data_IF_447750529809
#
_entry.id   IF_447750529809
#
_cell.length_a   1.000
_cell.length_b   1.000
_cell.length_c   1.000
_cell.angle_alpha   90.00
_cell.angle_beta   90.00
_cell.angle_gamma   90.00
#
_symmetry.space_group_name_H-M   'P 1'
#
loop_
_entity.id
_entity.type
_entity.pdbx_description
1 polymer ?
#
# COMPACT_ATOMS: atom_id res chain seq x y z
N UNK A 1 -14.33 -7.45 -39.27
CA UNK A 1 -13.91 -8.75 -37.49
C UNK A 1 -14.10 -7.76 -36.56
N UNK A 2 -15.29 -7.45 -35.67
CA UNK A 2 -16.48 -6.31 -35.56
C UNK A 2 -15.76 -6.01 -33.94
N UNK A 3 -15.64 -4.54 -34.20
CA UNK A 3 -15.09 -3.34 -33.28
C UNK A 3 -16.83 -2.87 -32.23
N UNK A 4 -17.23 -3.30 -31.29
CA UNK A 4 -18.73 -3.15 -31.02
C UNK A 4 -18.65 -1.81 -29.63
N UNK A 5 -18.87 -0.82 -30.33
CA UNK A 5 -19.32 0.66 -29.35
C UNK A 5 -20.53 0.24 -28.10
N UNK A 6 -19.79 0.13 -26.92
CA UNK A 6 -21.24 0.20 -26.25
C UNK A 6 -21.45 1.55 -25.75
N UNK A 7 -22.70 1.36 -26.12
CA UNK A 7 -23.18 3.21 -25.99
C UNK A 7 -23.02 3.34 -24.43
N UNK A 8 -22.67 4.89 -24.05
CA UNK A 8 -23.29 5.34 -22.63
C UNK A 8 -24.18 5.55 -22.78
N UNK A 9 -25.48 5.18 -22.04
CA UNK A 9 -27.06 6.03 -22.19
C UNK A 9 -26.98 6.78 -20.82
N UNK A 10 -27.07 8.35 -21.33
CA UNK A 10 -27.36 9.15 -19.70
C UNK A 10 -28.80 8.76 -19.58
N UNK A 11 -28.71 8.62 -18.46
CA UNK A 11 -29.97 9.43 -17.07
C UNK A 11 -31.41 9.32 -17.81
N UNK A 12 -32.77 8.97 -16.86
CA UNK A 12 -33.32 10.25 -16.35
C UNK A 12 -33.07 9.85 -14.95
N UNK A 13 -32.72 11.10 -14.32
CA UNK A 13 -33.71 11.35 -12.84
C UNK A 13 -34.80 12.64 -13.28
N UNK A 14 -35.49 12.07 -12.84
CA UNK A 14 -36.87 12.59 -13.06
C UNK A 14 -36.94 13.55 -11.82
N UNK A 15 -36.95 15.33 -12.31
CA UNK A 15 -37.20 15.80 -10.82
C UNK A 15 -39.02 15.82 -11.34
N UNK A 16 -39.37 15.46 -9.96
CA UNK A 16 -40.80 15.50 -9.58
C UNK A 16 -41.21 17.32 -9.51
N UNK A 17 -41.86 17.80 -10.54
CA UNK A 17 -42.14 19.14 -10.39
C UNK A 17 -43.78 19.50 -9.34
N UNK A 18 -43.71 19.99 -8.14
CA UNK A 18 -44.47 20.90 -7.70
C UNK A 18 -46.09 21.34 -7.90
N UNK A 19 -46.66 20.31 -8.20
CA UNK A 19 -47.81 20.47 -8.72
C UNK A 19 -49.27 20.80 -7.75
N UNK A 20 -49.33 21.85 -7.16
CA UNK A 20 -51.02 21.84 -6.52
C UNK A 20 -52.35 21.53 -7.23
N UNK A 21 -53.08 20.89 -6.17
CA UNK A 21 -54.21 20.59 -7.17
C UNK A 21 -55.12 22.13 -6.77
N UNK A 22 -55.44 22.71 -7.96
CA UNK A 22 -56.06 23.91 -8.07
C UNK A 22 -57.76 23.09 -8.89
N UNK A 23 -58.88 23.43 -7.72
CA UNK A 23 -60.35 23.31 -7.99
C UNK A 23 -60.74 23.60 -8.23
N UNK A 24 -61.56 22.72 -9.59
CA UNK A 24 -62.14 23.56 -10.50
C UNK A 24 -63.06 22.27 -11.53
N UNK A 25 -64.06 22.25 -12.17
CA UNK A 25 -65.36 23.32 -11.88
C UNK A 25 -66.33 22.20 -12.10
N UNK A 26 -67.39 22.52 -11.05
CA UNK A 26 -69.02 22.68 -12.67
C UNK A 26 -70.01 22.82 -11.32
N UNK A 27 -70.62 23.77 -12.00
CA UNK A 27 -71.86 24.65 -11.30
C UNK A 27 -72.75 24.35 -12.30
N UNK A 28 -74.20 24.08 -12.49
CA UNK A 28 -75.09 24.41 -13.24
C UNK A 28 -76.27 24.70 -12.21
N UNK A 29 -76.62 26.05 -11.89
CA UNK A 29 -77.82 26.71 -11.69
C UNK A 29 -78.84 26.23 -12.88
N UNK A 30 -80.24 25.73 -12.09
CA UNK A 30 -81.11 26.66 -12.33
C UNK A 30 -82.54 25.48 -11.62
N UNK A 31 -83.69 26.64 -11.42
CA UNK A 31 -84.97 26.16 -11.09
C UNK A 31 -85.07 25.51 -10.11
N UNK A 32 -85.48 26.45 -9.07
CA UNK A 32 -86.30 26.59 -7.56
C UNK A 32 -88.15 26.14 -8.53
N UNK A 33 -88.57 24.73 -8.20
CA UNK A 33 -89.98 24.59 -8.01
C UNK A 33 -90.26 23.34 -7.50
N UNK A 34 -91.31 23.48 -6.50
CA UNK A 34 -91.80 22.73 -5.46
C UNK A 34 -91.75 21.85 -4.43
N UNK A 35 -92.11 22.07 -3.79
CA UNK A 35 -92.01 20.54 -2.29
C UNK A 35 -93.31 19.63 -2.72
N UNK A 36 -93.10 18.37 -2.54
CA UNK A 36 -94.05 18.06 -1.09
C UNK A 36 -93.05 17.56 0.40
N UNK A 37 -93.82 18.35 1.53
CA UNK A 37 -93.93 17.64 2.46
C UNK A 37 -93.44 16.08 2.55
N UNK A 38 -92.30 15.59 3.46
CA UNK A 38 -92.20 14.02 3.82
C UNK A 38 -91.60 13.70 5.20
N UNK A 39 -91.62 14.37 6.24
CA UNK A 39 -91.61 13.49 7.08
C UNK A 39 -90.12 13.90 8.07
N UNK A 40 -89.87 15.09 8.41
CA UNK A 40 -89.09 15.70 9.56
C UNK A 40 -89.54 14.60 11.12
N UNK A 41 -88.69 13.64 11.52
CA UNK A 41 -88.96 13.09 12.92
C UNK A 41 -88.88 13.79 13.65
N UNK A 42 -89.64 15.28 14.00
CA UNK A 42 -89.87 15.60 15.48
C UNK A 42 -91.38 15.39 15.76
N UNK A 43 -90.81 14.24 16.61
CA UNK A 43 -91.80 13.63 17.69
C UNK A 43 -91.21 14.06 18.78
N UNK A 44 -91.53 15.66 20.11
CA UNK A 44 -91.72 15.23 21.22
C UNK A 44 -92.73 14.50 21.91
N UNK A 45 -92.97 13.24 21.52
CA UNK A 45 -94.21 12.42 22.43
C UNK A 45 -93.82 12.02 23.36
N UNK A 46 -93.95 12.23 24.41
CA UNK A 46 -94.06 11.46 25.91
C UNK A 46 -95.74 11.27 26.15
N UNK A 47 -95.37 9.74 26.37
CA UNK A 47 -97.21 9.39 26.76
C UNK A 47 -96.22 8.38 27.94
N UNK A 48 -97.31 9.57 29.25
CA UNK A 48 -97.26 8.75 30.47
C UNK A 48 -97.84 7.47 30.95
N UNK A 49 -97.20 6.94 31.54
CA UNK A 49 -97.79 5.42 32.40
C UNK A 49 -96.88 5.82 33.89
N UNK A 50 -97.46 6.11 34.88
CA UNK A 50 -96.94 6.03 36.16
C UNK A 50 -96.10 5.49 36.92
N UNK A 51 -95.03 6.08 36.58
CA UNK A 51 -94.58 5.76 38.04
C UNK A 51 -92.64 6.79 38.11
N UNK A 52 -92.37 7.46 39.11
CA UNK A 52 -91.61 8.21 39.14
C UNK A 52 -89.79 8.33 38.50
N UNK A 53 -89.89 9.10 38.07
CA UNK A 53 -88.02 9.15 37.25
C UNK A 53 -88.06 10.63 36.98
N UNK A 54 -87.00 10.77 37.37
CA UNK A 54 -86.29 12.20 37.88
C UNK A 54 -85.50 11.87 36.47
N UNK A 55 -85.48 13.00 35.70
CA UNK A 55 -84.88 13.37 34.50
C UNK A 55 -83.65 14.15 34.65
N UNK A 56 -82.61 12.91 34.71
CA UNK A 56 -81.45 13.27 33.97
C UNK A 56 -81.42 13.21 32.44
N UNK A 57 -80.21 14.00 31.93
CA UNK A 57 -80.06 14.13 30.51
C UNK A 57 -79.55 12.99 30.07
N UNK A 58 -79.65 12.41 29.25
CA UNK A 58 -79.61 10.86 28.62
C UNK A 58 -77.66 10.62 28.79
N UNK A 59 -77.21 11.57 28.09
CA UNK A 59 -75.71 10.77 28.19
C UNK A 59 -75.14 11.26 29.12
N UNK A 60 -75.65 11.90 30.30
CA UNK A 60 -74.75 12.15 31.96
C UNK A 60 -76.08 10.93 33.03
N UNK A 61 -76.51 10.11 32.36
CA UNK A 61 -76.66 8.93 33.65
C UNK A 61 -76.13 8.19 34.18
N UNK A 62 -75.89 8.40 35.26
CA UNK A 62 -74.57 7.96 35.78
C UNK A 62 -75.16 6.30 36.10
N UNK A 63 -76.08 5.81 36.32
CA UNK A 63 -76.64 4.28 36.20
C UNK A 63 -75.87 4.08 34.98
N UNK A 64 -75.66 3.90 33.78
CA UNK A 64 -74.72 3.60 32.74
C UNK A 64 -73.70 4.02 32.59
N UNK A 65 -72.85 4.35 33.65
CA UNK A 65 -71.39 4.89 33.73
C UNK A 65 -70.65 3.81 34.04
N UNK A 66 -70.97 2.53 35.52
CA UNK A 66 -70.54 1.69 35.99
C UNK A 66 -70.45 0.45 34.49
N UNK A 67 -71.54 0.50 33.87
CA UNK A 67 -71.44 -0.49 32.70
C UNK A 67 -70.21 -0.06 31.33
N UNK A 68 -70.05 0.89 31.84
CA UNK A 68 -69.22 1.81 29.97
C UNK A 68 -68.08 2.00 30.83
N UNK A 69 -67.48 1.79 32.31
CA UNK A 69 -66.31 1.89 32.78
C UNK A 69 -65.76 0.10 32.81
N UNK A 70 -66.62 -0.76 33.30
CA UNK A 70 -66.35 -2.12 33.28
C UNK A 70 -66.43 -3.00 31.87
N UNK A 71 -66.85 -2.57 30.43
CA UNK A 71 -66.34 -2.38 29.38
C UNK A 71 -65.36 -1.87 28.46
N UNK A 72 -64.80 -0.84 29.09
CA UNK A 72 -63.70 -0.24 29.04
C UNK A 72 -62.54 -0.58 29.91
N UNK A 73 -62.73 -1.13 30.70
CA UNK A 73 -61.92 -2.20 31.90
C UNK A 73 -61.31 -3.51 31.45
N UNK A 74 -62.53 -4.21 30.89
CA UNK A 74 -62.28 -5.00 30.03
C UNK A 74 -60.80 -5.13 28.15
N UNK A 75 -62.04 -4.14 27.74
CA UNK A 75 -61.67 -4.26 26.68
C UNK A 75 -59.87 -3.34 26.15
N UNK A 76 -59.85 -1.79 27.31
CA UNK A 76 -58.56 -1.73 27.43
C UNK A 76 -57.57 -2.69 28.59
N UNK A 77 -57.91 -4.14 29.20
CA UNK A 77 -57.19 -4.50 29.61
C UNK A 77 -56.70 -6.35 28.84
N UNK A 78 -57.59 -6.23 27.66
CA UNK A 78 -57.49 -7.14 26.57
C UNK A 78 -56.83 -6.55 25.93
N UNK A 79 -56.76 -5.03 25.27
CA UNK A 79 -55.64 -4.33 24.52
C UNK A 79 -54.26 -4.65 25.63
N UNK A 80 -54.23 -4.09 26.20
CA UNK A 80 -53.09 -3.79 27.16
C UNK A 80 -51.95 -5.26 27.45
N UNK A 81 -53.05 -6.09 27.61
CA UNK A 81 -52.17 -7.30 27.32
C UNK A 81 -51.81 -8.01 26.04
N UNK A 82 -52.23 -7.60 25.09
CA UNK A 82 -51.86 -7.83 23.92
C UNK A 82 -50.62 -7.04 23.59
N UNK A 83 -50.66 -5.43 23.94
CA UNK A 83 -49.26 -4.74 23.64
C UNK A 83 -48.80 -5.47 24.43
N UNK A 84 -48.57 -5.78 25.52
CA UNK A 84 -47.47 -6.42 26.87
C UNK A 84 -46.90 -7.49 26.24
N UNK A 85 -47.80 -8.65 25.93
CA UNK A 85 -47.19 -9.68 25.50
C UNK A 85 -46.76 -9.95 23.98
N UNK A 86 -47.30 -9.07 22.88
CA UNK A 86 -47.39 -9.03 21.70
C UNK A 86 -46.22 -7.96 20.97
N UNK A 87 -46.30 -6.70 21.23
CA UNK A 87 -46.12 -5.68 20.42
C UNK A 87 -44.95 -5.10 21.06
N UNK A 88 -44.37 -5.26 22.55
CA UNK A 88 -43.11 -4.95 23.34
C UNK A 88 -42.50 -6.03 23.05
N UNK A 89 -42.22 -7.00 22.85
CA UNK A 89 -41.07 -8.09 23.01
C UNK A 89 -40.32 -8.31 21.22
N UNK A 90 -41.84 -8.10 20.38
CA UNK A 90 -41.78 -7.74 18.49
C UNK A 90 -40.51 -6.57 18.81
N UNK A 91 -40.97 -5.26 19.22
CA UNK A 91 -39.88 -3.67 18.74
C UNK A 91 -38.85 -4.29 19.76
N UNK A 92 -38.30 -5.13 20.89
CA UNK A 92 -37.81 -5.62 21.82
C UNK A 92 -36.44 -6.41 21.02
N UNK A 93 -36.73 -7.38 20.47
CA UNK A 93 -36.17 -8.38 19.33
C UNK A 93 -35.62 -8.11 18.03
N UNK A 94 -36.28 -6.61 17.75
CA UNK A 94 -35.70 -5.86 16.14
C UNK A 94 -34.67 -4.84 16.89
N UNK A 95 -34.69 -4.69 17.94
CA UNK A 95 -33.75 -3.20 18.96
C UNK A 95 -32.26 -4.08 19.34
N UNK A 96 -33.17 -5.41 19.90
CA UNK A 96 -31.78 -6.36 20.08
C UNK A 96 -30.76 -7.14 18.51
N UNK A 97 -31.70 -7.07 17.92
CA UNK A 97 -31.29 -7.43 16.65
C UNK A 97 -29.93 -6.00 16.06
N UNK A 98 -30.15 -5.72 16.15
CA UNK A 98 -29.49 -4.26 15.35
C UNK A 98 -28.59 -4.12 16.62
N UNK A 99 -28.40 -3.90 17.83
CA UNK A 99 -27.65 -3.39 18.44
C UNK A 99 -26.81 -4.85 18.50
N UNK A 100 -26.97 -6.13 18.51
CA UNK A 100 -26.22 -7.40 18.80
C UNK A 100 -25.12 -7.10 16.72
N UNK A 101 -25.89 -6.45 15.84
CA UNK A 101 -25.28 -6.33 14.73
C UNK A 101 -24.10 -5.40 14.74
N UNK A 102 -24.79 -4.67 15.24
CA UNK A 102 -23.78 -3.55 15.71
C UNK A 102 -22.55 -3.94 16.18
N UNK A 103 -22.57 -3.66 17.00
CA UNK A 103 -21.31 -5.15 18.04
C UNK A 103 -21.04 -5.77 17.56
N UNK A 104 -21.08 -6.57 16.48
CA UNK A 104 -20.49 -7.81 15.88
C UNK A 104 -19.75 -7.11 14.58
N UNK A 105 -20.19 -5.96 13.85
CA UNK A 105 -19.87 -5.61 12.94
C UNK A 105 -18.06 -4.47 13.52
N UNK A 106 -18.78 -3.86 14.99
CA UNK A 106 -17.10 -2.74 15.75
C UNK A 106 -16.12 -3.78 16.18
N UNK A 107 -16.95 -5.00 16.83
CA UNK A 107 -15.47 -6.07 17.04
C UNK A 107 -15.07 -6.82 15.71
N UNK A 108 -15.43 -6.96 14.39
CA UNK A 108 -15.12 -7.29 13.97
C UNK A 108 -14.32 -6.10 12.87
N UNK A 109 -14.87 -5.33 12.86
CA UNK A 109 -13.68 -3.89 12.41
C UNK A 109 -12.62 -3.53 12.92
N UNK A 110 -12.78 -3.29 14.49
CA UNK A 110 -11.80 -3.93 15.46
C UNK A 110 -10.67 -4.85 15.44
N UNK A 111 -10.96 -5.95 14.88
CA UNK A 111 -10.42 -6.87 14.60
C UNK A 111 -9.63 -7.13 13.54
N UNK A 112 -9.97 -6.78 12.07
CA UNK A 112 -9.72 -6.56 10.96
C UNK A 112 -8.43 -5.29 11.26
N UNK A 113 -9.33 -4.03 11.61
CA UNK A 113 -8.06 -3.29 11.99
C UNK A 113 -6.67 -3.74 12.74
N UNK A 114 -7.02 -4.53 14.13
CA UNK A 114 -5.73 -5.18 14.84
C UNK A 114 -5.06 -5.78 14.07
N UNK A 115 -5.59 -6.77 12.90
CA UNK A 115 -4.75 -7.71 12.04
C UNK A 115 -4.18 -6.85 11.06
N UNK A 116 -4.63 -5.92 10.07
CA UNK A 116 -4.14 -4.89 9.65
C UNK A 116 -2.88 -4.14 9.94
N UNK A 117 -2.99 -3.74 10.83
CA UNK A 117 -1.70 -3.22 11.82
C UNK A 117 -0.47 -3.92 12.19
N UNK A 118 -1.29 -5.10 12.77
CA UNK A 118 0.04 -6.20 13.04
C UNK A 118 0.85 -6.58 11.73
N UNK A 119 0.08 -6.59 10.31
CA UNK A 119 0.49 -7.12 9.13
C UNK A 119 1.11 -6.23 8.74
N UNK A 120 0.92 -4.12 8.79
CA UNK A 120 1.77 -3.50 8.54
C UNK A 120 3.15 -3.25 9.51
N UNK A 121 2.64 -3.83 10.56
CA UNK A 121 3.99 -3.47 11.66
C UNK A 121 5.50 -5.19 11.12
N UNK A 122 4.54 -5.85 10.38
CA UNK A 122 5.44 -7.13 10.25
C UNK A 122 6.15 -6.86 9.46
N UNK A 123 5.41 -6.03 8.11
CA UNK A 123 6.05 -5.94 6.69
C UNK A 123 7.34 -4.94 6.88
N UNK A 124 6.80 -3.50 7.74
CA UNK A 124 7.46 -2.55 7.69
C UNK A 124 9.15 -3.46 8.39
N UNK A 125 8.83 -4.32 9.17
CA UNK A 125 9.74 -4.52 9.86
C UNK A 125 10.90 -5.74 9.02
N UNK A 126 9.66 -6.31 8.41
CA UNK A 126 10.83 -7.08 7.63
C UNK A 126 11.55 -6.63 6.13
N UNK A 127 11.32 -5.25 6.02
CA UNK A 127 11.34 -4.27 5.04
C UNK A 127 12.94 -3.80 5.51
N UNK A 128 12.67 -3.54 6.71
CA UNK A 128 14.27 -2.60 7.37
C UNK A 128 15.01 -3.98 7.78
N UNK A 129 14.74 -4.95 7.52
CA UNK A 129 15.86 -5.79 8.10
C UNK A 129 16.10 -6.33 6.18
N UNK A 130 15.33 -6.93 5.44
CA UNK A 130 15.90 -6.80 4.37
C UNK A 130 17.12 -5.71 3.80
N UNK A 131 16.97 -4.66 4.02
CA UNK A 131 17.29 -2.92 3.67
C UNK A 131 18.55 -3.14 4.54
N UNK A 132 18.98 -3.38 5.56
CA UNK A 132 19.51 -3.71 6.27
C UNK A 132 20.57 -4.95 6.27
N UNK A 133 20.23 -5.86 5.86
CA UNK A 133 20.63 -7.13 5.15
C UNK A 133 21.46 -6.95 3.80
N UNK A 134 20.66 -6.12 2.90
CA UNK A 134 21.26 -5.73 1.33
C UNK A 134 22.80 -4.84 1.67
N UNK A 135 22.55 -3.56 2.61
CA UNK A 135 23.69 -2.93 2.92
C UNK A 135 24.76 -3.60 3.67
N UNK A 136 24.25 -4.73 4.05
CA UNK A 136 25.57 -5.50 4.98
C UNK A 136 25.92 -6.43 3.89
N UNK A 137 25.43 -6.68 2.99
CA UNK A 137 25.97 -7.46 1.91
C UNK A 137 26.70 -7.05 1.16
N UNK A 138 26.42 -5.69 0.58
CA UNK A 138 26.90 -4.36 -0.14
C UNK A 138 28.17 -4.21 0.60
N UNK A 139 28.21 -3.86 1.63
CA UNK A 139 29.30 -3.34 2.32
C UNK A 139 30.62 -4.44 2.17
N UNK A 140 30.00 -6.03 2.70
CA UNK A 140 31.06 -7.53 2.90
C UNK A 140 31.69 -7.54 1.00
N UNK A 141 30.69 -7.14 0.02
CA UNK A 141 31.48 -7.31 -1.07
C UNK A 141 31.97 -6.29 -1.55
N UNK A 142 32.15 -5.19 -1.34
CA UNK A 142 33.21 -4.00 -1.34
C UNK A 142 34.16 -4.06 -0.79
N UNK A 143 33.91 -5.06 0.44
CA UNK A 143 35.31 -4.70 1.51
C UNK A 143 36.51 -5.77 1.17
N UNK A 144 35.64 -6.91 0.74
CA UNK A 144 36.08 -8.27 -0.02
C UNK A 144 36.71 -7.78 -1.57
N UNK A 145 36.37 -7.19 -2.44
CA UNK A 145 36.45 -7.16 -3.39
C UNK A 145 37.67 -5.83 -3.53
N UNK A 146 37.70 -5.34 -2.69
CA UNK A 146 39.00 -4.50 -2.26
C UNK A 146 40.18 -4.76 -1.89
N UNK A 147 39.91 -5.66 -0.93
CA UNK A 147 40.72 -6.66 -0.21
C UNK A 147 41.39 -7.81 -1.42
N UNK A 148 40.77 -8.65 -2.24
CA UNK A 148 40.94 -9.24 -3.38
C UNK A 148 42.04 -8.26 -4.50
N UNK A 149 41.43 -7.00 -4.62
CA UNK A 149 42.19 -6.22 -5.58
C UNK A 149 43.56 -5.88 -4.98
N UNK A 150 43.75 -5.61 -3.79
CA UNK A 150 44.69 -5.22 -3.12
C UNK A 150 46.00 -5.94 -3.17
N UNK A 151 45.36 -7.60 -2.55
CA UNK A 151 46.11 -8.83 -2.99
C UNK A 151 46.90 -9.16 -4.42
N UNK A 152 45.86 -9.01 -5.72
CA UNK A 152 46.22 -8.90 -6.94
C UNK A 152 46.88 -8.36 -7.09
N UNK A 153 47.12 -6.47 -6.83
CA UNK A 153 48.33 -5.76 -6.67
C UNK A 153 49.16 -5.95 -6.25
N UNK A 154 49.22 -6.44 -5.37
CA UNK A 154 50.57 -6.32 -4.50
C UNK A 154 51.50 -8.07 -5.52
N UNK A 155 50.32 -8.92 -5.62
CA UNK A 155 51.33 -10.19 -6.47
C UNK A 155 51.69 -9.52 -8.24
N UNK A 156 50.93 -8.94 -8.65
CA UNK A 156 51.83 -8.09 -9.40
C UNK A 156 52.65 -7.65 -9.75
N UNK A 157 52.75 -6.47 -8.22
CA UNK A 157 53.87 -5.76 -8.31
C UNK A 157 55.04 -6.53 -8.13
N UNK A 158 54.81 -7.58 -7.11
CA UNK A 158 56.17 -8.49 -6.87
C UNK A 158 56.57 -9.37 -8.08
N UNK A 159 56.05 -9.90 -9.18
CA UNK A 159 56.27 -10.17 -10.49
C UNK A 159 56.77 -9.09 -10.95
N UNK A 160 56.47 -8.10 -10.96
CA UNK A 160 57.00 -6.86 -11.80
C UNK A 160 58.80 -6.69 -11.56
N UNK A 161 58.20 -6.79 -10.19
CA UNK A 161 59.92 -6.22 -9.24
C UNK A 161 60.94 -7.62 -9.82
N UNK A 162 60.57 -8.67 -9.79
CA UNK A 162 61.52 -9.61 -10.25
C UNK A 162 61.55 -9.63 -11.49
N UNK A 163 60.62 -9.33 -12.25
CA UNK A 163 61.28 -8.90 -13.83
C UNK A 163 62.00 -7.58 -14.04
N UNK A 164 61.88 -7.00 -13.34
CA UNK A 164 62.92 -5.28 -13.32
C UNK A 164 64.07 -6.23 -12.80
N UNK A 165 64.04 -6.75 -11.71
CA UNK A 165 65.27 -7.24 -11.06
C UNK A 165 66.80 -8.14 -12.56
N UNK A 166 65.78 -9.30 -12.86
CA UNK A 166 66.07 -10.07 -14.14
C UNK A 166 66.54 -9.43 -15.36
N UNK A 167 65.93 -8.51 -15.43
CA UNK A 167 66.28 -7.70 -16.86
C UNK A 167 67.46 -6.58 -16.46
N UNK A 168 67.65 -5.99 -15.39
CA UNK A 168 68.95 -5.70 -15.02
C UNK A 168 69.98 -6.03 -14.55
N UNK A 169 69.75 -7.78 -14.51
CA UNK A 169 71.00 -8.44 -14.07
C UNK A 169 71.54 -8.75 -15.39
N UNK A 170 70.95 -9.01 -16.53
CA UNK A 170 71.20 -9.88 -18.00
C UNK A 170 71.43 -8.09 -18.65
N UNK A 171 71.18 -7.00 -18.80
CA UNK A 171 71.15 -5.96 -18.55
C UNK A 171 72.83 -5.61 -18.30
N UNK A 172 73.23 -5.99 -17.22
CA UNK A 172 74.84 -5.90 -16.51
C UNK A 172 75.43 -7.41 -17.53
N UNK A 173 75.19 -8.12 -17.20
CA UNK A 173 75.70 -9.30 -18.17
C UNK A 173 76.30 -9.48 -19.31
N UNK A 174 74.88 -8.25 -20.53
CA UNK A 174 75.71 -8.30 -21.21
C UNK A 174 76.53 -6.56 -21.26
N UNK A 175 76.21 -6.09 -20.80
CA UNK A 175 77.61 -4.79 -20.51
C UNK A 175 78.77 -5.51 -20.53
N UNK A 176 78.99 -6.37 -19.22
CA UNK A 176 80.30 -6.93 -19.32
C UNK A 176 80.22 -7.37 -20.47
N UNK A 177 80.16 -8.81 -21.02
CA UNK A 177 80.37 -9.55 -22.17
C UNK A 177 80.82 -7.94 -23.18
N UNK A 178 80.23 -7.41 -23.51
CA UNK A 178 80.20 -6.30 -24.49
C UNK A 178 81.48 -5.60 -24.17
N UNK A 179 82.22 -4.74 -22.87
CA UNK A 179 83.16 -4.72 -22.20
C UNK A 179 84.51 -5.58 -22.88
N UNK A 180 84.35 -6.65 -22.38
CA UNK A 180 84.96 -7.72 -22.77
C UNK A 180 85.76 -8.14 -24.24
N UNK A 181 84.45 -7.96 -25.19
CA UNK A 181 84.31 -8.11 -26.32
C UNK A 181 85.30 -6.92 -27.19
N UNK A 182 84.99 -5.66 -26.28
CA UNK A 182 85.46 -4.59 -27.21
C UNK A 182 87.26 -4.55 -26.70
N UNK A 183 87.40 -4.94 -25.29
CA UNK A 183 88.88 -5.15 -24.97
C UNK A 183 89.64 -6.50 -25.91
N UNK A 184 89.62 -7.55 -25.79
CA UNK A 184 89.24 -8.35 -26.93
C UNK A 184 90.25 -7.95 -28.60
N UNK A 185 88.97 -7.31 -29.03
CA UNK A 185 89.23 -6.47 -30.17
C UNK A 185 90.35 -5.56 -30.57
N UNK A 186 90.40 -4.39 -28.88
CA UNK A 186 91.65 -3.85 -28.85
C UNK A 186 92.61 -4.74 -28.58
N UNK A 187 93.03 -5.85 -28.30
CA UNK A 187 94.20 -6.14 -27.90
C UNK A 187 94.26 -7.07 -29.86
N UNK A 188 93.52 -7.45 -30.23
CA UNK A 188 93.57 -8.29 -31.24
C UNK A 188 94.07 -7.24 -32.63
N UNK A 189 93.34 -6.16 -32.75
CA UNK A 189 93.60 -4.71 -33.56
C UNK A 189 95.38 -4.35 -32.96
N UNK A 190 95.69 -4.32 -32.15
CA UNK A 190 96.91 -3.66 -31.36
C UNK A 190 97.58 -4.83 -31.93
N UNK A 191 97.42 -6.08 -31.74
CA UNK A 191 98.84 -7.01 -32.40
C UNK A 191 98.95 -7.46 -33.65
N UNK A 192 97.68 -6.93 -34.30
CA UNK A 192 97.98 -6.58 -35.90
C UNK A 192 99.05 -5.38 -36.70
N UNK A 193 98.32 -4.64 -36.08
CA UNK A 193 99.17 -2.92 -36.04
C UNK A 193 100.87 -3.09 -35.62
N UNK A 194 100.87 -3.57 -34.44
CA UNK A 194 102.22 -3.74 -34.28
C UNK A 194 102.84 -4.57 -35.10
N UNK A 195 102.49 -5.47 -35.44
CA UNK A 195 103.17 -6.97 -36.69
C UNK A 195 103.33 -6.36 -38.06
N UNK A 196 102.43 -5.46 -38.17
CA UNK A 196 102.18 -4.15 -39.57
C UNK A 196 103.17 -3.12 -39.86
N UNK A 197 103.63 -2.84 -38.53
CA UNK A 197 104.78 -1.44 -38.18
C UNK A 197 105.93 -1.32 -37.85
N UNK A 198 106.28 -2.86 -37.24
CA UNK A 198 107.86 -3.06 -36.37
C UNK A 198 108.30 -4.33 -36.72
N UNK A 199 107.46 -5.14 -37.27
CA UNK A 199 107.76 -6.29 -37.91
C UNK A 199 108.32 -7.21 -37.23
N UNK A 200 107.86 -7.27 -35.83
CA UNK A 200 108.28 -8.09 -34.60
C UNK A 200 107.24 -8.46 -33.79
N UNK A 201 106.65 -9.80 -33.60
CA UNK A 201 105.92 -10.59 -32.97
C UNK A 201 106.13 -10.46 -31.41
N UNK A 202 105.26 -9.19 -30.93
CA UNK A 202 105.11 -9.10 -29.59
C UNK A 202 104.14 -9.90 -29.12
N UNK A 203 104.67 -10.63 -27.57
CA UNK A 203 103.89 -11.81 -26.71
C UNK A 203 102.47 -10.89 -26.68
N UNK A 204 101.52 -12.27 -26.59
CA UNK A 204 100.26 -11.84 -26.29
C UNK A 204 100.21 -10.88 -24.65
N UNK A 205 101.01 -11.32 -23.81
CA UNK A 205 100.64 -10.95 -22.64
C UNK A 205 101.45 -9.58 -22.50
N UNK A 206 102.28 -9.46 -23.10
CA UNK A 206 102.69 -7.31 -23.22
C UNK A 206 102.06 -6.53 -23.82
N UNK A 207 100.96 -7.43 -24.74
CA UNK A 207 99.71 -6.57 -25.91
C UNK A 207 98.68 -6.37 -25.27
N UNK A 208 98.28 -7.30 -24.04
CA UNK A 208 97.40 -7.24 -23.43
C UNK A 208 97.51 -6.09 -22.26
N UNK A 209 98.86 -6.05 -21.43
CA UNK A 209 99.37 -5.63 -20.07
C UNK A 209 98.76 -3.80 -21.00
N UNK A 210 100.37 -3.79 -22.11
CA UNK A 210 100.17 -2.66 -22.75
C UNK A 210 98.63 -1.44 -22.87
N UNK A 211 97.43 -2.82 -23.61
CA UNK A 211 95.90 -2.00 -23.85
C UNK A 211 95.73 -1.38 -22.39
N UNK A 212 95.69 -2.32 -21.61
CA UNK A 212 94.92 -2.11 -19.86
C UNK A 212 95.82 -1.22 -19.34
N UNK A 213 97.00 -0.86 -19.08
CA UNK A 213 97.42 0.57 -18.87
C UNK A 213 97.01 1.38 -19.60
N UNK A 214 96.90 1.42 -20.77
CA UNK A 214 96.47 2.55 -22.08
C UNK A 214 94.93 2.95 -21.87
N UNK A 215 93.76 1.56 -21.26
CA UNK A 215 92.58 1.95 -21.16
C UNK A 215 92.13 2.28 -19.55
N UNK A 216 93.43 2.88 -18.78
CA UNK A 216 93.09 3.40 -17.74
C UNK A 216 92.85 2.37 -16.33
N UNK A 217 92.64 1.26 -16.25
CA UNK A 217 93.06 0.35 -15.75
C UNK A 217 93.89 -0.37 -14.57
#
# INVERSE_FOLDING_TARGET
>A
MSVTPASAESTPFEIAQAETPATSHETPADTHAAQPAGEVHTETGVAHGDEHATGVFPPFDQTTFASQLLWLAITFGLFYLLMSKVVIPRIGGILETRHDRIAQDLDEASRLKAEADAAIASYEQDLASARAKGNAIASTARDEAKAKADAERAKIEASLQDKIAGAEARIAEIKAKALADVGAIAEETTAALVEQLIGAKATKAEIASAVKTAAGE
#
